data_IF_375039645669
#
_entry.id   IF_375039645669
#
_cell.length_a   1.000
_cell.length_b   1.000
_cell.length_c   1.000
_cell.angle_alpha   90.00
_cell.angle_beta   90.00
_cell.angle_gamma   90.00
#
_symmetry.space_group_name_H-M   'P 1'
#
loop_
_entity.id
_entity.type
_entity.pdbx_description
1 polymer ?
#
# COMPACT_ATOMS: atom_id res chain seq x y z
N UNK A 1 23.68 -72.90 30.69
CA UNK A 1 22.20 -72.26 30.51
C UNK A 1 22.43 -70.87 30.55
N UNK A 2 22.73 -69.88 29.16
CA UNK A 2 23.10 -68.87 28.87
C UNK A 2 21.94 -67.99 28.24
N UNK A 3 21.20 -67.08 29.33
CA UNK A 3 20.36 -66.17 28.58
C UNK A 3 20.73 -64.81 28.00
N UNK A 4 20.41 -64.72 26.86
CA UNK A 4 21.12 -63.47 25.91
C UNK A 4 19.73 -62.19 26.47
N UNK A 5 20.19 -61.31 27.05
CA UNK A 5 19.18 -60.12 26.43
C UNK A 5 19.17 -59.33 25.50
N UNK A 6 18.29 -59.01 24.67
CA UNK A 6 18.56 -58.63 23.60
C UNK A 6 17.71 -56.94 24.07
N UNK A 7 18.54 -56.05 23.92
CA UNK A 7 18.28 -54.36 24.07
C UNK A 7 17.82 -54.18 22.81
N UNK A 8 16.55 -53.89 22.94
CA UNK A 8 15.98 -52.97 21.80
C UNK A 8 15.95 -51.70 21.77
N UNK A 9 17.16 -51.05 20.72
CA UNK A 9 17.51 -49.49 20.88
C UNK A 9 15.89 -49.23 19.94
N UNK A 10 15.20 -48.00 20.44
CA UNK A 10 14.13 -47.26 20.15
C UNK A 10 15.13 -45.97 19.57
N UNK A 11 14.77 -45.90 18.62
CA UNK A 11 15.28 -44.32 17.77
C UNK A 11 14.37 -43.82 17.50
N UNK A 12 13.97 -42.62 18.41
CA UNK A 12 12.88 -41.75 17.83
C UNK A 12 13.45 -40.78 17.17
N UNK A 13 12.79 -40.99 16.23
CA UNK A 13 12.89 -40.18 14.54
C UNK A 13 11.97 -38.30 15.46
N UNK A 14 12.91 -37.60 15.87
CA UNK A 14 12.51 -35.91 16.01
C UNK A 14 12.35 -35.58 14.28
N UNK A 15 11.06 -35.53 13.55
CA UNK A 15 11.00 -34.28 12.99
C UNK A 15 11.08 -32.74 13.33
N UNK A 16 11.47 -32.27 12.58
CA UNK A 16 11.36 -30.95 12.81
C UNK A 16 10.61 -30.18 12.10
N UNK A 17 9.29 -30.36 12.89
CA UNK A 17 7.97 -29.09 12.71
C UNK A 17 8.41 -28.13 12.01
N UNK A 18 8.74 -27.93 10.84
CA UNK A 18 8.90 -26.65 10.22
C UNK A 18 8.32 -25.37 10.73
N UNK A 19 8.31 -24.68 11.63
CA UNK A 19 7.46 -23.25 12.33
C UNK A 19 7.55 -22.79 11.10
N UNK A 20 6.22 -22.51 10.47
CA UNK A 20 5.90 -21.84 9.48
C UNK A 20 5.81 -19.93 10.37
N UNK A 21 6.89 -19.68 9.50
CA UNK A 21 6.90 -17.77 10.31
C UNK A 21 6.03 -16.88 10.44
N UNK A 22 4.97 -16.83 11.81
CA UNK A 22 4.30 -15.98 11.71
C UNK A 22 4.49 -14.73 11.35
N UNK A 23 3.95 -14.27 10.35
CA UNK A 23 4.03 -12.52 9.64
C UNK A 23 4.13 -11.66 11.19
N UNK A 24 5.20 -10.98 10.66
CA UNK A 24 5.04 -9.54 11.68
C UNK A 24 3.60 -8.50 11.62
N UNK A 25 2.97 -8.29 12.93
CA UNK A 25 1.63 -7.08 12.36
C UNK A 25 1.89 -6.39 11.39
N UNK A 26 3.32 -5.66 11.24
CA UNK A 26 3.03 -4.89 10.22
C UNK A 26 3.34 -5.40 9.16
N UNK A 27 3.68 -6.68 8.88
CA UNK A 27 3.20 -7.35 7.47
C UNK A 27 2.08 -7.89 7.12
N UNK A 28 1.13 -8.02 8.08
CA UNK A 28 -0.45 -8.20 7.77
C UNK A 28 -0.94 -6.81 8.06
N UNK A 29 -0.42 -5.83 8.59
CA UNK A 29 -1.48 -4.77 8.01
C UNK A 29 -0.41 -3.85 6.13
N UNK A 30 0.17 -4.14 6.15
CA UNK A 30 1.07 -4.20 5.08
C UNK A 30 0.03 -4.36 3.79
N UNK A 31 -0.71 -5.67 3.89
CA UNK A 31 -1.00 -6.83 2.97
C UNK A 31 -2.04 -6.65 3.06
N UNK A 32 -2.94 -5.74 4.02
CA UNK A 32 -4.66 -5.81 4.13
C UNK A 32 -5.21 -4.14 3.58
N UNK A 33 -6.37 -4.73 3.10
CA UNK A 33 -7.12 -3.06 2.87
C UNK A 33 -8.19 -3.23 3.99
N UNK A 34 -8.81 -4.60 4.61
CA UNK A 34 -9.71 -4.38 5.38
C UNK A 34 -9.67 -4.66 6.77
N UNK A 35 -9.39 -4.40 8.12
CA UNK A 35 -8.91 -4.94 9.22
C UNK A 35 -10.30 -5.04 10.73
N UNK A 36 -10.36 -5.93 11.31
CA UNK A 36 -11.59 -5.94 12.09
C UNK A 36 -11.25 -6.75 12.91
N UNK A 37 -12.16 -6.48 14.23
CA UNK A 37 -11.78 -7.90 14.93
C UNK A 37 -13.30 -8.66 15.04
N UNK A 38 -13.44 -9.65 15.22
CA UNK A 38 -14.41 -10.90 14.77
C UNK A 38 -15.30 -11.88 15.20
N UNK A 39 -15.95 -12.54 16.09
CA UNK A 39 -16.20 -14.12 16.41
C UNK A 39 -16.75 -14.69 15.00
N UNK A 40 -15.94 -15.66 14.94
CA UNK A 40 -16.04 -16.81 13.97
C UNK A 40 -17.40 -17.38 14.74
N UNK A 41 -18.87 -17.47 13.88
CA UNK A 41 -20.02 -17.96 14.24
C UNK A 41 -20.30 -19.17 13.63
N UNK A 42 -19.82 -19.22 12.36
CA UNK A 42 -19.95 -20.85 11.13
C UNK A 42 -18.52 -20.92 10.65
N UNK A 43 -18.58 -21.85 10.14
CA UNK A 43 -17.25 -22.89 9.71
C UNK A 43 -18.00 -23.62 8.55
N UNK A 44 -17.27 -23.46 7.29
CA UNK A 44 -18.04 -24.35 6.41
C UNK A 44 -18.90 -23.02 5.67
N UNK A 45 -19.33 -22.21 6.25
CA UNK A 45 -20.69 -21.38 5.69
C UNK A 45 -20.17 -19.94 4.99
N UNK A 46 -21.19 -19.22 4.44
CA UNK A 46 -20.70 -17.69 3.65
C UNK A 46 -21.95 -16.68 4.36
N UNK A 47 -21.78 -16.01 4.61
CA UNK A 47 -22.74 -14.56 4.47
C UNK A 47 -23.57 -13.77 3.43
N UNK A 48 -22.51 -14.21 2.07
CA UNK A 48 -22.56 -13.62 0.92
C UNK A 48 -22.90 -14.29 0.11
N UNK A 49 -24.08 -14.89 -0.64
CA UNK A 49 -24.93 -15.96 -1.46
C UNK A 49 -24.01 -16.67 -2.92
N UNK A 50 -23.04 -15.00 -3.14
CA UNK A 50 -21.97 -15.14 -4.29
C UNK A 50 -20.76 -16.37 -3.87
N UNK A 51 -20.41 -16.14 -3.01
CA UNK A 51 -19.12 -16.51 -2.69
C UNK A 51 -19.80 -18.00 -2.46
N UNK A 52 -18.70 -18.94 -3.05
CA UNK A 52 -19.15 -20.75 -2.97
C UNK A 52 -18.83 -21.37 -1.64
N UNK A 53 -19.31 -21.93 -1.63
CA UNK A 53 -19.04 -22.77 0.46
C UNK A 53 -17.90 -23.84 0.16
N UNK A 54 -16.94 -23.61 1.19
CA UNK A 54 -16.23 -24.96 1.18
C UNK A 54 -15.69 -24.58 2.72
N UNK A 55 -14.28 -25.62 2.48
CA UNK A 55 -14.07 -25.92 4.06
C UNK A 55 -12.96 -24.70 4.41
N UNK A 56 -12.79 -23.82 3.81
CA UNK A 56 -12.02 -22.75 3.96
C UNK A 56 -12.90 -21.41 4.49
N UNK A 57 -13.80 -21.08 3.87
CA UNK A 57 -14.91 -20.22 3.90
C UNK A 57 -15.78 -20.23 5.79
N UNK A 58 -15.58 -19.30 6.42
CA UNK A 58 -16.21 -18.88 8.04
C UNK A 58 -17.18 -17.50 7.80
N UNK A 59 -18.53 -17.77 8.42
CA UNK A 59 -18.74 -16.30 8.43
C UNK A 59 -18.42 -16.00 9.46
N UNK A 60 -18.21 -14.92 10.07
CA UNK A 60 -17.31 -13.86 10.96
C UNK A 60 -18.53 -13.04 11.35
N UNK A 61 -19.18 -12.49 12.82
CA UNK A 61 -19.50 -11.49 12.98
C UNK A 61 -18.33 -10.14 13.67
N UNK A 62 -19.04 -9.22 12.89
CA UNK A 62 -17.64 -8.01 13.48
C UNK A 62 -18.10 -7.26 14.73
N UNK A 63 -17.30 -7.54 15.42
CA UNK A 63 -17.53 -6.83 16.88
C UNK A 63 -17.03 -5.69 16.90
N UNK A 64 -15.72 -5.44 15.64
CA UNK A 64 -14.91 -3.57 15.56
C UNK A 64 -14.65 -3.63 14.38
N UNK A 65 -14.28 -2.52 13.51
CA UNK A 65 -14.15 -2.25 12.09
C UNK A 65 -12.97 -1.65 12.88
N UNK A 66 -11.42 -2.02 12.57
CA UNK A 66 -10.24 -1.10 12.75
C UNK A 66 -9.55 -0.25 11.90
N UNK A 67 -9.81 -0.65 10.54
CA UNK A 67 -9.04 0.00 9.28
C UNK A 67 -10.32 -0.49 8.17
N UNK A 68 -10.66 0.32 7.16
CA UNK A 68 -11.15 0.34 6.10
C UNK A 68 -11.44 1.23 4.71
N UNK A 69 -11.32 0.69 3.71
CA UNK A 69 -11.75 1.99 2.62
C UNK A 69 -13.27 2.76 2.92
N UNK A 70 -13.12 3.39 2.20
CA UNK A 70 -14.48 4.61 2.79
C UNK A 70 -15.29 4.08 2.27
N UNK A 71 -15.46 3.80 1.34
CA UNK A 71 -16.41 3.18 0.39
C UNK A 71 -17.15 2.10 0.70
N UNK A 72 -16.54 1.01 1.29
CA UNK A 72 -16.86 -0.36 1.94
C UNK A 72 -17.78 0.02 3.59
N UNK A 73 -18.76 -0.23 3.13
CA UNK A 73 -20.21 -0.48 4.28
C UNK A 73 -19.87 -1.87 4.84
N UNK A 74 -19.11 -1.60 6.17
CA UNK A 74 -18.84 -2.85 7.14
C UNK A 74 -18.96 -1.78 8.31
N UNK A 75 -19.70 -2.22 9.33
CA UNK A 75 -19.95 -2.00 10.95
C UNK A 75 -19.90 -3.11 11.87
N UNK A 76 -19.73 -2.50 13.20
CA UNK A 76 -19.70 -3.45 14.16
C UNK A 76 -21.67 -4.27 14.12
N UNK A 77 -21.57 -5.59 14.21
CA UNK A 77 -22.76 -6.54 14.49
C UNK A 77 -22.93 -7.18 13.02
N UNK A 78 -22.09 -6.59 11.84
CA UNK A 78 -22.21 -7.53 10.56
C UNK A 78 -22.03 -8.41 10.52
N UNK A 79 -22.07 -9.42 9.33
CA UNK A 79 -21.72 -10.78 9.37
C UNK A 79 -20.77 -10.54 7.78
N UNK A 80 -19.65 -11.13 8.47
CA UNK A 80 -18.62 -10.85 6.73
C UNK A 80 -18.27 -12.63 6.53
N UNK A 81 -18.19 -12.99 5.53
CA UNK A 81 -17.26 -14.09 4.96
C UNK A 81 -16.07 -13.89 4.67
N UNK A 82 -15.61 -14.97 5.35
CA UNK A 82 -13.86 -14.50 5.43
C UNK A 82 -13.38 -16.00 4.53
N UNK A 83 -13.04 -15.51 3.39
CA UNK A 83 -11.96 -16.94 2.79
C UNK A 83 -10.58 -17.09 3.58
N UNK A 84 -10.25 -18.59 4.64
CA UNK A 84 -9.38 -18.51 5.26
C UNK A 84 -8.16 -18.92 4.74
N UNK A 85 -6.75 -18.40 4.82
CA UNK A 85 -5.46 -19.27 4.17
C UNK A 85 -5.64 -20.75 4.29
N UNK A 86 -5.77 -21.43 5.36
CA UNK A 86 -5.99 -22.73 5.85
C UNK A 86 -7.24 -23.12 6.11
N UNK A 87 -7.99 -24.34 5.73
CA UNK A 87 -8.63 -24.54 6.24
C UNK A 87 -8.60 -25.57 8.06
N UNK A 88 -9.91 -25.28 8.10
CA UNK A 88 -9.34 -25.81 9.58
C UNK A 88 -9.10 -25.08 10.76
N UNK A 89 -7.64 -23.55 9.96
CA UNK A 89 -7.48 -22.64 10.96
C UNK A 89 -8.09 -21.92 12.13
N UNK A 90 -9.63 -21.77 11.69
CA UNK A 90 -10.59 -21.47 12.77
C UNK A 90 -12.27 -22.17 13.43
N UNK A 91 -12.16 -21.81 14.32
CA UNK A 91 -13.25 -22.73 15.27
C UNK A 91 -14.37 -21.87 15.54
N UNK A 92 -15.87 -21.85 15.31
CA UNK A 92 -16.86 -21.40 15.99
C UNK A 92 -16.49 -20.89 17.40
N UNK A 93 -16.96 -19.50 17.52
CA UNK A 93 -16.50 -18.62 19.08
C UNK A 93 -15.26 -18.24 19.41
N UNK A 94 -14.49 -18.68 18.47
CA UNK A 94 -13.24 -17.74 18.37
C UNK A 94 -12.93 -16.09 18.15
N UNK A 95 -13.17 -15.44 18.40
CA UNK A 95 -12.34 -14.30 18.43
C UNK A 95 -11.15 -14.00 17.95
N UNK A 96 -10.80 -13.38 16.87
CA UNK A 96 -9.63 -12.72 16.53
C UNK A 96 -9.64 -11.09 15.90
N UNK A 97 -8.52 -10.77 15.76
CA UNK A 97 -7.87 -9.80 14.78
C UNK A 97 -7.79 -10.07 13.54
N UNK A 98 -8.91 -10.00 12.34
CA UNK A 98 -8.52 -10.14 11.27
C UNK A 98 -8.23 -9.41 10.12
N UNK A 99 -6.79 -9.52 9.12
CA UNK A 99 -6.33 -9.02 8.31
C UNK A 99 -6.68 -9.64 7.07
N UNK A 100 -7.19 -8.89 6.01
CA UNK A 100 -7.66 -8.98 5.06
C UNK A 100 -7.81 -8.09 4.26
N UNK A 101 -8.09 -9.04 2.46
CA UNK A 101 -8.19 -7.63 1.47
C UNK A 101 -9.60 -8.06 0.94
N UNK A 102 -9.94 -7.09 0.42
CA UNK A 102 -11.22 -7.38 -0.33
C UNK A 102 -11.41 -8.93 -1.36
N UNK A 103 -12.59 -9.04 -1.49
CA UNK A 103 -12.77 -9.99 -2.30
C UNK A 103 -14.34 -9.47 -3.05
N UNK A 104 -15.43 -9.48 -2.58
CA UNK A 104 -16.91 -9.26 -2.88
C UNK A 104 -17.13 -8.52 -1.92
N UNK A 105 -17.91 -7.00 -3.14
CA UNK A 105 -18.83 -6.24 -2.06
C UNK A 105 -20.30 -5.14 -2.76
N UNK A 106 -20.81 -5.78 -2.10
CA UNK A 106 -22.46 -5.47 -2.46
C UNK A 106 -23.53 -5.42 -1.52
N UNK A 107 -23.99 -6.54 -1.66
CA UNK A 107 -24.75 -6.79 -0.30
C UNK A 107 -24.58 -7.07 0.89
N UNK A 108 -23.81 -7.58 0.84
CA UNK A 108 -22.84 -7.78 2.02
C UNK A 108 -21.20 -7.91 1.82
N UNK A 109 -20.51 -8.25 2.31
CA UNK A 109 -18.87 -8.15 2.05
C UNK A 109 -18.70 -9.66 2.44
N UNK A 110 -17.62 -9.67 1.30
CA UNK A 110 -16.55 -10.95 1.78
C UNK A 110 -15.50 -10.44 1.76
N UNK A 111 -14.47 -11.60 2.33
CA UNK A 111 -12.57 -10.86 2.44
C UNK A 111 -11.77 -12.45 2.02
N UNK A 112 -10.67 -12.00 1.63
CA UNK A 112 -9.88 -12.95 1.63
C UNK A 112 -8.88 -12.78 2.87
N UNK A 113 -8.54 -13.78 3.59
CA UNK A 113 -7.44 -13.83 5.08
C UNK A 113 -6.04 -13.75 4.34
N UNK A 114 -5.64 -12.06 4.94
CA UNK A 114 -3.89 -12.49 4.98
C UNK A 114 -3.40 -13.01 5.97
N UNK A 115 -4.01 -12.92 7.39
CA UNK A 115 -3.41 -13.41 8.55
C UNK A 115 -4.64 -13.13 9.58
N UNK A 116 -4.31 -13.95 11.35
CA UNK A 116 -5.17 -12.89 12.08
C UNK A 116 -4.60 -13.20 12.79
N UNK A 117 -5.46 -12.42 14.41
CA UNK A 117 -4.31 -12.55 15.71
C UNK A 117 -5.07 -13.07 16.64
N UNK A 118 -5.33 -14.05 17.65
CA UNK A 118 -6.20 -14.31 18.42
C UNK A 118 -6.48 -13.28 19.27
N UNK A 119 -7.94 -13.37 19.75
CA UNK A 119 -8.23 -12.32 20.53
C UNK A 119 -7.86 -12.84 21.90
N UNK A 120 -7.50 -11.73 22.36
CA UNK A 120 -7.47 -12.11 24.06
C UNK A 120 -8.42 -10.46 24.98
N UNK A 121 -9.81 -11.59 24.66
CA UNK A 121 -10.93 -10.87 25.68
C UNK A 121 -11.32 -10.16 25.11
N UNK A 122 -12.98 -9.72 25.18
CA UNK A 122 -13.66 -9.18 24.72
C UNK A 122 -14.12 -7.69 25.12
N UNK A 123 -12.74 -7.28 25.70
CA UNK A 123 -12.70 -5.69 25.57
C UNK A 123 -11.62 -5.32 24.63
N UNK A 124 -12.77 -4.63 23.60
CA UNK A 124 -12.09 -4.23 22.56
C UNK A 124 -11.49 -2.53 22.54
N UNK A 125 -10.04 -3.17 22.95
CA UNK A 125 -9.36 -1.97 23.54
C UNK A 125 -8.95 -0.80 22.69
N UNK A 126 -9.00 0.46 23.41
CA UNK A 126 -8.62 1.80 22.03
C UNK A 126 -6.85 0.84 21.96
N UNK A 127 -6.16 0.38 22.80
CA UNK A 127 -4.74 -0.76 22.32
C UNK A 127 -4.99 -1.47 20.60
N UNK A 128 -5.84 -1.76 20.64
CA UNK A 128 -5.78 -2.97 19.12
C UNK A 128 -5.83 -1.92 18.20
N UNK A 129 -6.86 -0.47 18.16
CA UNK A 129 -6.87 0.39 17.78
C UNK A 129 -5.52 1.37 17.11
N UNK A 130 -4.88 1.54 18.27
CA UNK A 130 -3.79 2.27 18.44
C UNK A 130 -2.54 1.46 17.79
N UNK A 131 -2.27 -0.13 17.91
CA UNK A 131 -1.54 -0.81 17.76
C UNK A 131 -1.52 -1.12 16.12
N UNK A 132 -2.87 -1.05 15.41
CA UNK A 132 -3.01 -0.84 14.17
C UNK A 132 -2.41 0.01 13.30
N UNK A 133 -3.16 1.72 13.57
CA UNK A 133 -2.33 2.99 13.21
C UNK A 133 -1.01 3.14 13.77
N UNK A 134 -0.15 1.96 14.44
CA UNK A 134 1.22 2.58 14.74
C UNK A 134 1.53 1.82 13.63
N UNK A 135 1.14 0.26 13.46
CA UNK A 135 2.05 -0.32 12.62
C UNK A 135 1.44 0.51 11.60
N UNK A 136 0.38 0.77 11.08
CA UNK A 136 0.18 1.53 9.75
C UNK A 136 1.23 2.67 9.22
N UNK A 137 1.55 3.68 10.15
CA UNK A 137 2.25 4.84 10.50
C UNK A 137 3.94 4.32 9.86
N UNK A 138 4.23 2.83 10.86
CA UNK A 138 5.73 2.58 10.23
C UNK A 138 5.44 1.56 9.00
N UNK A 139 4.58 1.57 8.02
CA UNK A 139 4.93 1.30 6.89
C UNK A 139 4.69 2.13 5.98
N UNK A 140 3.74 3.19 6.41
CA UNK A 140 4.14 4.92 5.37
C UNK A 140 5.36 4.95 5.70
N UNK A 141 6.13 5.33 6.96
CA UNK A 141 7.02 5.97 6.78
C UNK A 141 8.32 5.06 6.16
N UNK A 142 7.90 3.62 6.23
CA UNK A 142 9.01 2.66 5.61
C UNK A 142 9.01 2.84 3.89
N UNK A 143 7.76 2.52 3.30
CA UNK A 143 7.70 3.25 2.31
C UNK A 143 8.11 4.73 1.24
N UNK A 144 7.76 5.73 2.22
CA UNK A 144 7.68 7.26 1.92
C UNK A 144 9.90 6.87 2.13
N UNK A 145 10.52 6.15 3.11
CA UNK A 145 11.61 6.25 2.98
C UNK A 145 11.94 6.06 1.60
N UNK A 146 11.59 4.62 1.46
CA UNK A 146 12.09 4.00 0.30
C UNK A 146 11.75 4.79 -1.20
N UNK A 147 10.82 5.44 -1.02
CA UNK A 147 10.36 6.63 -2.09
C UNK A 147 11.85 7.85 -2.00
N UNK A 148 12.20 8.35 -1.46
CA UNK A 148 12.94 9.01 -0.75
C UNK A 148 14.10 8.73 -1.55
N UNK A 149 14.34 7.35 -1.17
CA UNK A 149 15.67 6.72 -1.42
C UNK A 149 16.36 6.62 -3.01
N UNK A 150 14.89 6.37 -3.85
CA UNK A 150 14.95 6.61 -5.00
C UNK A 150 14.91 7.48 -6.05
N UNK A 151 13.96 8.47 -5.42
CA UNK A 151 14.45 9.93 -5.95
C UNK A 151 15.13 10.99 -6.21
N UNK A 152 15.68 11.12 -6.97
CA UNK A 152 17.27 11.75 -7.69
C UNK A 152 16.94 13.12 -7.36
N UNK A 153 16.12 13.70 -6.96
CA UNK A 153 15.65 15.33 -6.20
C UNK A 153 14.22 15.11 -5.24
N UNK A 154 14.48 16.09 -4.03
CA UNK A 154 13.34 16.05 -3.03
C UNK A 154 13.20 17.59 -2.52
N UNK A 155 12.37 18.56 -2.94
CA UNK A 155 11.94 20.00 -3.01
C UNK A 155 10.63 19.93 -2.43
N UNK A 156 10.89 21.08 -1.17
CA UNK A 156 9.25 21.94 -0.95
C UNK A 156 9.29 22.81 -1.90
N UNK A 157 8.05 23.79 -2.81
CA UNK A 157 8.17 24.51 -3.31
C UNK A 157 6.41 24.63 -3.67
N UNK A 158 6.39 25.74 -4.90
CA UNK A 158 5.04 26.00 -5.23
C UNK A 158 4.94 25.75 -6.83
N UNK A 159 4.23 24.85 -7.40
CA UNK A 159 3.76 24.99 -9.39
C UNK A 159 3.56 26.60 -9.61
N UNK A 160 4.37 26.79 -10.77
CA UNK A 160 3.99 28.47 -10.82
C UNK A 160 3.26 28.21 -12.33
N UNK A 161 3.36 27.06 -12.72
CA UNK A 161 2.96 27.03 -14.22
C UNK A 161 2.73 25.15 -14.29
N UNK A 162 1.80 24.94 -15.67
CA UNK A 162 1.46 24.08 -16.12
C UNK A 162 1.00 23.76 -17.38
N UNK A 163 1.63 23.48 -17.79
CA UNK A 163 1.69 22.97 -20.03
C UNK A 163 1.31 21.39 -20.20
N UNK A 164 1.22 21.24 -21.55
CA UNK A 164 1.69 20.42 -22.34
C UNK A 164 3.33 19.87 -22.37
N UNK A 165 2.97 18.92 -22.48
CA UNK A 165 4.55 19.03 -22.26
C UNK A 165 5.21 18.49 -23.31
N UNK A 166 6.55 19.37 -24.01
CA UNK A 166 7.58 19.06 -25.04
C UNK A 166 7.67 17.80 -25.22
N UNK A 167 7.64 16.85 -25.54
CA UNK A 167 8.67 15.42 -25.91
C UNK A 167 9.26 15.40 -26.92
N UNK A 168 10.40 15.56 -27.39
CA UNK A 168 11.07 15.20 -28.28
C UNK A 168 9.98 14.15 -29.92
N UNK A 169 10.14 14.82 -30.41
CA UNK A 169 9.70 14.01 -31.70
C UNK A 169 9.46 12.91 -32.11
N UNK A 170 8.13 11.87 -31.91
CA UNK A 170 8.55 10.49 -31.87
C UNK A 170 8.62 10.38 -33.39
N UNK A 171 9.36 8.79 -33.47
CA UNK A 171 10.16 8.74 -35.00
C UNK A 171 9.13 8.39 -35.68
N UNK A 172 8.99 9.30 -36.87
CA UNK A 172 8.31 9.42 -38.04
C UNK A 172 6.91 8.30 -38.20
N UNK A 173 6.54 7.73 -37.13
CA UNK A 173 5.43 7.13 -37.20
C UNK A 173 4.00 7.64 -36.28
N UNK A 174 3.01 8.10 -37.45
CA UNK A 174 1.64 8.62 -36.66
C UNK A 174 1.42 7.99 -34.91
N UNK A 175 1.64 8.48 -33.48
CA UNK A 175 1.67 8.12 -32.72
C UNK A 175 -0.52 7.68 -32.95
N UNK A 176 -0.64 6.03 -32.68
CA UNK A 176 -1.80 5.84 -32.49
C UNK A 176 -2.32 6.50 -31.13
N UNK A 177 -2.92 7.41 -30.79
CA UNK A 177 -3.41 7.64 -29.87
C UNK A 177 -4.61 6.96 -29.63
N UNK A 178 -4.34 6.50 -28.38
CA UNK A 178 -5.19 5.24 -27.39
C UNK A 178 -5.88 5.53 -26.42
N UNK A 179 -7.08 5.14 -25.99
CA UNK A 179 -7.73 5.53 -24.81
C UNK A 179 -6.87 5.41 -23.59
N UNK A 180 -5.84 5.53 -23.64
CA UNK A 180 -4.88 5.00 -22.67
C UNK A 180 -3.58 6.14 -22.63
N UNK A 181 -3.92 6.48 -23.45
CA UNK A 181 -2.67 7.67 -23.97
C UNK A 181 -2.49 8.75 -22.34
N UNK A 182 -1.16 8.95 -21.89
CA UNK A 182 -0.91 9.68 -20.72
C UNK A 182 -1.38 10.77 -20.62
N UNK A 183 -1.49 11.64 -22.04
CA UNK A 183 -1.70 13.04 -22.03
C UNK A 183 -0.69 13.85 -21.57
N UNK A 184 0.50 13.58 -21.90
CA UNK A 184 1.81 14.07 -20.69
C UNK A 184 1.80 15.72 -20.58
N UNK A 185 1.86 16.10 -19.54
CA UNK A 185 1.86 17.85 -19.04
C UNK A 185 3.25 18.03 -18.43
N UNK A 186 3.42 19.24 -18.42
CA UNK A 186 4.71 19.73 -16.96
C UNK A 186 4.06 20.22 -16.42
N UNK A 187 4.56 20.39 -15.10
CA UNK A 187 4.68 21.16 -14.11
C UNK A 187 5.90 22.19 -13.86
N UNK A 188 6.15 23.19 -13.93
CA UNK A 188 7.13 23.94 -13.52
C UNK A 188 6.83 24.22 -11.93
N UNK A 189 7.89 24.02 -11.23
CA UNK A 189 8.08 23.85 -9.44
C UNK A 189 9.24 24.89 -9.43
N UNK A 190 8.39 25.83 -8.56
CA UNK A 190 9.69 27.17 -7.81
C UNK A 190 10.08 26.33 -6.94
N UNK A 191 11.37 26.33 -6.67
CA UNK A 191 12.12 25.75 -5.36
C UNK A 191 12.18 26.63 -4.15
N UNK A 192 11.54 26.20 -3.12
CA UNK A 192 11.54 27.38 -2.03
C UNK A 192 12.35 26.74 -1.10
N UNK A 193 12.51 25.17 -0.43
CA UNK A 193 13.57 24.58 -0.29
C UNK A 193 13.97 23.44 -0.08
N UNK A 194 15.07 23.58 -1.04
CA UNK A 194 15.98 22.40 -1.42
C UNK A 194 16.42 20.95 -0.47
N UNK A 195 15.80 19.90 -0.08
CA UNK A 195 15.46 19.27 0.81
C UNK A 195 17.03 17.62 0.01
N UNK A 196 16.68 17.42 -0.86
CA UNK A 196 17.80 16.93 -1.60
C UNK A 196 18.34 17.05 -2.48
N UNK A 197 19.08 17.09 -3.57
CA UNK A 197 19.82 17.23 -4.93
C UNK A 197 19.01 18.55 -5.57
N UNK A 198 18.61 19.62 -5.08
CA UNK A 198 18.56 20.69 -5.12
C UNK A 198 18.76 22.36 -4.44
N UNK A 199 18.44 23.27 -4.78
CA UNK A 199 18.76 24.26 -3.84
C UNK A 199 17.90 25.44 -4.10
N UNK A 200 17.12 26.03 -3.15
CA UNK A 200 16.71 27.27 -3.11
C UNK A 200 16.33 28.41 -3.86
N UNK A 201 15.58 28.59 -5.00
CA UNK A 201 15.93 29.39 -5.86
C UNK A 201 15.54 28.74 -7.17
N UNK A 202 15.71 27.60 -7.71
CA UNK A 202 15.88 27.13 -8.60
C UNK A 202 14.38 26.72 -9.50
N UNK A 203 14.43 26.28 -10.47
CA UNK A 203 13.21 25.53 -10.95
C UNK A 203 13.28 24.98 -11.48
N UNK A 204 12.23 23.75 -10.98
CA UNK A 204 12.21 22.56 -11.69
C UNK A 204 11.20 21.62 -12.67
N UNK A 205 10.96 20.99 -13.60
CA UNK A 205 9.93 20.46 -14.32
C UNK A 205 9.71 18.97 -13.98
N UNK A 206 8.64 19.01 -14.02
CA UNK A 206 8.17 17.69 -13.47
C UNK A 206 6.75 17.54 -14.60
N UNK A 207 7.33 16.07 -15.11
CA UNK A 207 6.52 15.48 -16.04
C UNK A 207 4.86 14.58 -15.27
N UNK A 208 3.99 14.86 -15.32
CA UNK A 208 2.91 13.92 -14.82
C UNK A 208 1.70 13.81 -16.06
N UNK A 209 1.00 12.63 -15.75
CA UNK A 209 -0.17 12.46 -16.75
C UNK A 209 -1.08 13.18 -16.80
N UNK A 210 -1.49 14.24 -17.58
CA UNK A 210 -3.30 14.95 -18.12
C UNK A 210 -4.14 13.75 -18.01
N UNK A 211 -3.99 13.02 -18.29
CA UNK A 211 -5.64 11.74 -18.77
C UNK A 211 -6.24 11.66 -17.11
N UNK A 212 -7.24 11.31 -17.39
CA UNK A 212 -8.41 10.88 -17.05
C UNK A 212 -8.66 9.26 -16.50
N UNK A 213 -8.13 8.56 -17.71
CA UNK A 213 -8.20 7.19 -17.82
C UNK A 213 -7.83 6.43 -16.56
N UNK A 214 -8.11 5.09 -16.74
CA UNK A 214 -8.25 4.44 -15.63
C UNK A 214 -6.69 3.85 -15.12
N UNK A 215 -6.11 3.74 -16.33
CA UNK A 215 -4.59 3.83 -16.49
C UNK A 215 -3.30 4.76 -15.55
N UNK A 216 -4.45 6.28 -15.28
CA UNK A 216 -3.86 7.25 -15.15
C UNK A 216 -4.16 7.78 -13.87
N UNK A 217 -5.57 7.58 -13.19
CA UNK A 217 -5.83 8.51 -12.56
C UNK A 217 -5.66 8.00 -11.38
N UNK A 218 -4.86 7.18 -10.69
CA UNK A 218 -4.32 7.62 -9.45
C UNK A 218 -3.12 7.80 -9.52
N UNK A 219 -2.39 8.71 -10.63
CA UNK A 219 -1.22 9.41 -10.13
C UNK A 219 -1.82 10.84 -9.98
N UNK A 220 -0.53 11.22 -9.59
CA UNK A 220 -0.81 12.70 -9.07
C UNK A 220 -0.87 13.80 -10.58
N UNK A 221 -1.67 14.82 -9.80
CA UNK A 221 -1.95 15.86 -10.78
C UNK A 221 -1.28 16.98 -10.38
N UNK A 222 -0.90 18.19 -11.16
CA UNK A 222 -0.43 18.99 -10.51
C UNK A 222 -1.36 20.62 -10.86
N UNK A 223 -1.34 21.42 -10.39
CA UNK A 223 -1.99 22.59 -9.94
C UNK A 223 -1.07 24.28 -10.33
N UNK A 224 -1.58 24.79 -10.81
CA UNK A 224 -1.15 26.37 -10.51
C UNK A 224 -1.12 26.59 -9.46
N UNK A 225 -0.40 26.76 -8.59
CA UNK A 225 -0.19 27.91 -7.26
C UNK A 225 -0.08 26.55 -6.00
N UNK A 226 -0.31 25.03 -6.68
CA UNK A 226 -0.05 23.97 -5.55
C UNK A 226 1.42 24.59 -4.93
N UNK A 227 1.26 23.82 -3.23
CA UNK A 227 2.08 24.09 -2.83
C UNK A 227 2.44 22.82 -2.06
N UNK A 228 3.42 22.03 -1.92
CA UNK A 228 3.75 20.69 -1.71
C UNK A 228 5.02 20.33 -1.54
N UNK A 229 5.39 19.55 -0.84
CA UNK A 229 6.91 18.56 -1.22
C UNK A 229 6.92 17.42 -2.19
N UNK A 230 7.75 17.48 -2.83
CA UNK A 230 7.92 16.88 -4.10
C UNK A 230 9.20 15.82 -4.18
N UNK A 231 8.80 14.75 -4.44
CA UNK A 231 9.78 13.34 -4.51
C UNK A 231 10.26 13.09 -6.52
N UNK A 232 10.76 13.85 -6.78
CA UNK A 232 11.32 14.04 -8.41
C UNK A 232 12.36 12.52 -8.58
N UNK A 233 11.56 11.92 -9.76
CA UNK A 233 12.31 10.71 -10.12
C UNK A 233 12.54 11.64 -11.48
N UNK A 234 14.13 10.85 -12.11
CA UNK A 234 14.42 11.29 -13.23
C UNK A 234 13.98 10.13 -14.26
N UNK A 235 13.01 11.46 -15.33
CA UNK A 235 11.96 11.52 -16.48
C UNK A 235 12.93 9.99 -17.52
N UNK A 236 12.39 8.71 -17.20
CA UNK A 236 12.79 7.46 -17.86
C UNK A 236 11.69 7.07 -18.39
N UNK A 237 10.22 7.55 -18.09
CA UNK A 237 9.11 7.24 -18.99
C UNK A 237 8.60 7.91 -20.30
N UNK A 238 9.10 8.74 -20.19
CA UNK A 238 8.68 9.49 -21.37
C UNK A 238 9.17 9.21 -22.96
N UNK A 239 10.72 8.74 -22.69
CA UNK A 239 12.02 8.81 -23.97
C UNK A 239 12.39 10.27 -23.74
N UNK A 240 12.20 11.23 -23.16
CA UNK A 240 12.51 12.78 -23.43
C UNK A 240 13.24 13.25 -22.29
N UNK A 241 14.37 12.85 -21.61
CA UNK A 241 14.78 13.22 -20.56
C UNK A 241 15.18 14.73 -20.30
N UNK A 242 15.37 15.69 -20.95
CA UNK A 242 15.13 16.85 -21.26
C UNK A 242 13.84 17.60 -21.40
N UNK A 243 13.72 18.91 -20.98
CA UNK A 243 12.97 20.00 -21.37
C UNK A 243 13.18 21.45 -21.57
N UNK A 244 12.18 22.72 -22.00
CA UNK A 244 12.86 23.53 -22.08
C UNK A 244 12.66 24.85 -20.91
N UNK A 245 13.14 25.41 -20.17
CA UNK A 245 12.66 26.34 -19.49
C UNK A 245 13.58 27.63 -20.36
N UNK A 246 12.93 28.68 -20.41
CA UNK A 246 13.17 30.11 -20.63
C UNK A 246 14.39 29.66 -21.87
N UNK A 247 14.43 28.94 -22.43
CA UNK A 247 15.25 28.57 -23.53
C UNK A 247 16.62 28.00 -23.35
N UNK A 248 16.72 27.46 -21.96
CA UNK A 248 17.41 26.88 -21.53
C UNK A 248 17.29 24.93 -21.61
N UNK A 249 17.83 24.14 -22.20
CA UNK A 249 17.88 22.79 -22.10
C UNK A 249 18.11 22.21 -20.35
N UNK A 250 16.84 21.91 -19.71
CA UNK A 250 16.91 21.09 -18.07
C UNK A 250 16.73 19.88 -18.56
N UNK A 251 17.01 18.78 -17.18
CA UNK A 251 16.33 17.16 -16.98
C UNK A 251 14.91 17.91 -16.76
N UNK A 252 14.12 16.54 -16.81
CA UNK A 252 12.58 16.28 -16.69
C UNK A 252 12.68 15.41 -15.49
N UNK A 253 11.94 15.93 -14.78
CA UNK A 253 11.34 14.52 -13.44
C UNK A 253 10.05 14.06 -14.02
N UNK A 254 9.84 13.09 -12.96
CA UNK A 254 8.61 12.19 -12.93
C UNK A 254 7.82 12.10 -11.62
N UNK A 255 6.77 12.84 -11.28
CA UNK A 255 6.15 12.26 -9.83
C UNK A 255 4.86 11.45 -10.14
N UNK A 256 5.02 9.96 -9.74
CA UNK A 256 4.11 9.23 -10.69
C UNK A 256 3.32 8.32 -9.24
N UNK A 257 4.15 8.26 -8.35
CA UNK A 257 3.02 8.01 -7.19
C UNK A 257 2.66 8.56 -6.25
N UNK A 258 1.69 8.52 -5.73
CA UNK A 258 1.01 9.42 -4.44
C UNK A 258 1.70 10.03 -3.69
N UNK A 259 2.49 8.81 -2.93
CA UNK A 259 3.35 9.25 -2.21
C UNK A 259 5.08 10.35 -2.90
N UNK A 260 4.62 10.42 -4.44
CA UNK A 260 5.88 11.37 -4.59
C UNK A 260 5.01 13.31 -4.65
N UNK A 261 4.15 13.12 -4.46
CA UNK A 261 3.74 14.48 -3.51
C UNK A 261 2.92 14.68 -2.18
N UNK A 262 3.42 15.18 -1.37
CA UNK A 262 3.09 15.31 0.03
C UNK A 262 2.88 16.91 0.36
N UNK A 263 1.83 16.78 1.30
CA UNK A 263 1.95 18.61 1.64
C UNK A 263 3.00 19.32 2.18
N UNK A 264 3.18 20.36 2.35
CA UNK A 264 4.23 21.16 2.04
C UNK A 264 4.67 20.95 3.70
N UNK A 265 3.62 20.59 4.94
CA UNK A 265 3.83 20.21 5.95
C UNK A 265 4.76 19.20 5.91
N UNK A 266 4.98 18.06 5.21
CA UNK A 266 5.58 16.94 5.77
C UNK A 266 6.91 17.07 5.37
N UNK A 267 8.04 17.90 4.89
CA UNK A 267 8.88 18.72 4.62
C UNK A 267 9.85 18.47 5.38
N UNK A 268 9.07 18.60 6.88
CA UNK A 268 10.54 18.03 8.13
C UNK A 268 10.33 16.82 8.50
N UNK A 269 8.98 16.12 8.39
CA UNK A 269 8.70 14.21 8.16
C UNK A 269 10.37 13.86 7.49
N UNK A 270 9.86 14.86 6.31
CA UNK A 270 10.78 13.62 5.13
C UNK A 270 12.59 14.28 5.16
N UNK A 271 13.05 15.00 5.59
CA UNK A 271 13.88 15.89 6.47
C UNK A 271 14.33 14.73 7.36
N UNK A 272 13.52 14.08 8.46
CA UNK A 272 13.66 13.50 9.56
C UNK A 272 14.25 11.92 8.72
N UNK A 273 13.69 11.85 8.24
CA UNK A 273 14.14 10.34 7.54
C UNK A 273 14.81 10.07 6.62
N UNK A 274 15.50 10.96 6.07
CA UNK A 274 16.28 11.56 5.07
C UNK A 274 17.53 10.94 6.19
N UNK A 275 17.49 11.61 7.58
CA UNK A 275 18.76 11.65 8.15
C UNK A 275 18.97 10.18 9.09
N UNK A 276 17.99 9.53 9.09
CA UNK A 276 17.80 7.84 9.80
C UNK A 276 18.29 7.19 9.15
N UNK A 277 19.68 6.73 9.16
CA UNK A 277 20.53 5.56 8.51
C UNK A 277 19.68 4.28 8.45
#
# INVERSE_FOLDING_TARGET
MHIRSAMLFAVALSFPGAAVAQMSRAALVKQSDIIFIGTVTQVGAVAVPEVPRSERTVVVRVDQVLEKPAPVALTAGDSVTVETARAGSLKAGIQATFYTTGWIFGRGVAVREVGHEPGQSPVVTADAREAVAKARALVNDADLKAHIQRAAMVVAGRVEQVRPAELAAAPTRPRRITEHDPDWQEAIIQVEDGIKGAQAGEQVVVRFPGSSDVAWVGTPKFAVGEEGTFLLHKDSTTGSPLTMIAGRSVPAYTALHKVDVLSKQDATRVRALIKKP
#
